data_IF_864315625867
#
_entry.id   IF_864315625867
#
_cell.length_a   1.000
_cell.length_b   1.000
_cell.length_c   1.000
_cell.angle_alpha   90.00
_cell.angle_beta   90.00
_cell.angle_gamma   90.00
#
_symmetry.space_group_name_H-M   'P 1'
#
loop_
_entity.id
_entity.type
_entity.pdbx_description
1 polymer ?
#
# COMPACT_ATOMS: atom_id res chain seq x y z
N UNK A 1 -15.89 -11.88 -16.54
CA UNK A 1 -16.11 -13.11 -15.87
C UNK A 1 -14.35 -14.34 -15.32
N UNK A 2 -13.94 -13.11 -14.95
CA UNK A 2 -12.08 -13.75 -14.41
C UNK A 2 -12.67 -15.23 -13.48
N UNK A 3 -12.42 -16.37 -14.17
CA UNK A 3 -12.94 -17.27 -13.63
C UNK A 3 -11.22 -17.41 -11.96
N UNK A 4 -11.50 -17.94 -10.80
CA UNK A 4 -10.97 -17.15 -10.01
C UNK A 4 -9.62 -18.28 -10.11
N UNK A 5 -8.58 -17.51 -10.35
CA UNK A 5 -6.96 -17.75 -10.21
C UNK A 5 -7.21 -17.94 -8.31
N UNK A 6 -6.78 -19.04 -7.78
CA UNK A 6 -6.31 -19.07 -6.39
C UNK A 6 -5.32 -18.49 -6.18
N UNK A 7 -5.38 -17.52 -5.92
CA UNK A 7 -3.87 -16.63 -5.12
C UNK A 7 -3.03 -17.33 -4.39
N UNK A 8 -2.08 -18.00 -4.42
CA UNK A 8 -1.50 -18.73 -2.85
C UNK A 8 0.03 -17.87 -2.69
N UNK A 9 -0.04 -17.88 -1.58
CA UNK A 9 1.29 -17.40 -0.65
C UNK A 9 2.71 -18.18 -1.00
N UNK A 10 3.82 -17.12 -0.81
CA UNK A 10 4.79 -18.01 -1.35
C UNK A 10 5.52 -18.77 -0.38
N UNK A 11 5.53 -18.22 0.70
CA UNK A 11 5.75 -19.25 1.99
C UNK A 11 5.14 -20.53 1.88
N UNK A 12 3.91 -21.12 2.27
CA UNK A 12 3.36 -21.84 2.94
C UNK A 12 2.40 -22.41 2.67
N UNK A 13 2.12 -21.42 1.08
CA UNK A 13 1.30 -22.03 -0.03
C UNK A 13 -0.04 -22.18 0.15
N UNK A 14 -0.39 -21.34 1.54
CA UNK A 14 -2.12 -21.12 1.75
C UNK A 14 -2.64 -20.02 0.77
N UNK A 15 -3.83 -19.94 0.72
CA UNK A 15 -4.65 -19.20 0.18
C UNK A 15 -4.46 -17.72 0.82
N UNK A 16 -4.18 -16.56 0.09
CA UNK A 16 -4.33 -15.41 0.10
C UNK A 16 -5.87 -14.72 0.50
N UNK A 17 -6.05 -14.19 1.42
CA UNK A 17 -7.30 -13.18 1.59
C UNK A 17 -6.91 -12.27 1.27
N UNK A 18 -8.52 -11.58 0.63
CA UNK A 18 -8.26 -10.21 0.50
C UNK A 18 -8.91 -9.24 1.84
N UNK A 19 -8.83 -8.35 1.72
CA UNK A 19 -8.36 -7.31 2.94
C UNK A 19 -7.36 -7.83 4.08
N UNK A 20 -6.57 -8.21 3.99
CA UNK A 20 -5.87 -8.94 5.08
C UNK A 20 -4.26 -8.34 4.60
N UNK A 21 -3.97 -7.25 3.44
CA UNK A 21 -2.43 -7.02 3.34
C UNK A 21 -2.64 -5.26 4.28
N UNK A 22 -1.51 -5.50 4.71
CA UNK A 22 -1.09 -4.98 6.44
C UNK A 22 -2.09 -3.97 6.60
N UNK A 23 -1.74 -2.71 5.41
CA UNK A 23 -2.35 -0.96 5.37
C UNK A 23 -2.70 -0.23 4.24
N UNK A 24 -3.10 -1.94 3.43
CA UNK A 24 -3.60 -1.15 2.10
C UNK A 24 -4.40 -2.07 1.55
N UNK A 25 -5.58 -2.12 0.77
CA UNK A 25 -6.06 -2.79 -0.13
C UNK A 25 -5.23 -4.30 -0.62
N UNK A 26 -5.36 -5.18 -0.28
CA UNK A 26 -4.33 -6.21 -1.03
C UNK A 26 -4.58 -7.71 -0.30
N UNK A 27 -3.93 -8.59 -0.66
CA UNK A 27 -4.32 -10.30 -0.53
C UNK A 27 -3.61 -10.67 0.86
N UNK A 28 -3.64 -10.64 1.64
CA UNK A 28 -2.87 -11.26 2.81
C UNK A 28 -2.57 -12.76 3.41
N UNK A 29 -1.71 -13.56 3.51
CA UNK A 29 -0.96 -14.55 4.21
C UNK A 29 -1.35 -14.48 5.50
N UNK A 30 -2.23 -15.15 6.62
CA UNK A 30 -2.08 -15.30 7.94
C UNK A 30 -1.21 -15.95 8.48
N UNK A 31 -0.65 -16.50 7.97
CA UNK A 31 0.61 -17.36 8.87
C UNK A 31 2.34 -16.56 8.53
N UNK A 32 2.19 -16.36 7.50
CA UNK A 32 3.77 -15.53 7.08
C UNK A 32 3.60 -14.08 6.96
N UNK A 33 1.99 -13.58 7.51
CA UNK A 33 2.05 -11.62 7.22
C UNK A 33 2.60 -11.13 5.76
N UNK A 34 2.91 -12.05 5.11
CA UNK A 34 3.61 -11.40 3.38
C UNK A 34 1.72 -10.77 2.90
N UNK A 35 2.21 -10.00 2.07
CA UNK A 35 1.17 -9.54 1.23
C UNK A 35 1.23 -9.38 -0.03
N UNK A 36 0.14 -9.66 -1.34
CA UNK A 36 0.60 -9.89 -2.18
C UNK A 36 -0.66 -8.63 -3.21
N UNK A 37 0.09 -7.80 -3.79
CA UNK A 37 -0.74 -6.49 -4.37
C UNK A 37 -0.81 -6.52 -5.99
N UNK A 38 -1.76 -6.91 -6.71
CA UNK A 38 -1.95 -6.37 -8.06
C UNK A 38 -1.56 -5.18 -8.07
N UNK A 39 -1.18 -4.97 -9.55
CA UNK A 39 -0.93 -3.52 -10.56
C UNK A 39 -1.61 -2.24 -10.16
N UNK A 40 -2.84 -2.78 -9.82
CA UNK A 40 -4.16 -1.45 -9.98
C UNK A 40 -4.62 -1.57 -8.15
N UNK A 41 -3.70 -2.23 -7.39
CA UNK A 41 -3.65 -2.00 -5.76
C UNK A 41 -2.71 -1.10 -5.50
N UNK A 42 -1.46 -1.57 -5.95
CA UNK A 42 -0.83 -0.62 -6.36
C UNK A 42 -0.23 0.63 -6.95
N UNK A 43 -1.31 0.75 -7.79
CA UNK A 43 -1.49 1.98 -8.55
C UNK A 43 -2.41 3.03 -7.79
N UNK A 44 -3.04 2.39 -6.79
CA UNK A 44 -4.20 3.21 -5.93
C UNK A 44 -3.39 3.96 -4.76
N UNK A 45 -2.50 3.17 -4.49
CA UNK A 45 -1.71 3.85 -3.03
C UNK A 45 -1.93 5.39 -3.85
N UNK A 46 -1.60 5.95 -4.97
CA UNK A 46 -1.50 7.41 -5.16
C UNK A 46 -2.61 7.97 -4.82
N UNK A 47 -3.43 7.52 -4.32
CA UNK A 47 -4.91 8.36 -4.29
C UNK A 47 -4.93 8.64 -2.87
N UNK A 48 -4.20 8.13 -1.43
CA UNK A 48 -4.16 8.11 -0.34
C UNK A 48 -2.63 8.44 -0.05
N UNK A 49 -1.66 8.43 -1.10
CA UNK A 49 -0.02 8.91 -0.41
C UNK A 49 0.36 9.73 -1.61
N UNK A 50 1.58 10.68 -1.43
CA UNK A 50 2.40 10.83 -2.21
C UNK A 50 3.04 10.00 -2.83
N UNK A 51 2.54 9.16 -3.61
CA UNK A 51 3.03 7.96 -4.31
C UNK A 51 3.25 7.93 -5.80
N UNK A 52 3.68 8.04 -6.17
CA UNK A 52 4.28 7.72 -8.29
C UNK A 52 4.33 6.33 -8.38
N UNK A 53 3.30 5.76 -9.10
CA UNK A 53 3.03 4.17 -9.72
C UNK A 53 4.05 3.89 -10.52
N UNK A 54 4.38 4.89 -11.80
CA UNK A 54 4.79 4.76 -12.12
C UNK A 54 6.72 4.78 -12.41
N UNK A 55 6.76 6.04 -11.62
CA UNK A 55 8.02 6.18 -11.17
C UNK A 55 8.55 4.80 -10.32
N UNK A 56 8.01 4.18 -9.15
CA UNK A 56 8.02 2.92 -8.64
C UNK A 56 8.18 1.65 -9.42
N UNK A 57 7.81 1.61 -10.44
CA UNK A 57 8.03 0.40 -11.41
C UNK A 57 8.67 0.69 -12.26
N UNK A 58 8.96 1.94 -12.68
CA UNK A 58 10.24 2.06 -13.17
C UNK A 58 11.45 1.80 -12.43
N UNK A 59 11.76 2.22 -11.35
CA UNK A 59 12.80 1.95 -10.31
C UNK A 59 12.76 -0.01 -10.30
N UNK A 60 11.70 -0.34 -9.87
CA UNK A 60 11.65 -2.29 -9.21
C UNK A 60 12.17 -2.33 -11.42
N UNK A 61 11.95 -2.02 -12.33
CA UNK A 61 12.21 -2.96 -14.01
C UNK A 61 13.78 -2.26 -13.86
N UNK A 62 14.55 -1.40 -12.93
CA UNK A 62 16.16 -0.88 -13.32
C UNK A 62 16.67 -1.27 -12.27
N UNK A 63 16.38 -1.80 -11.48
CA UNK A 63 17.24 -2.59 -10.30
C UNK A 63 17.99 -3.79 -10.24
N UNK A 64 18.62 -3.41 -9.79
CA UNK A 64 19.66 -5.09 -10.10
C UNK A 64 18.40 -6.69 -9.85
N UNK A 65 18.32 -7.41 -10.43
CA UNK A 65 17.29 -8.52 -10.41
C UNK A 65 17.93 -9.68 -9.96
N UNK A 66 17.80 -10.32 -8.82
CA UNK A 66 17.72 -11.97 -8.53
C UNK A 66 16.63 -12.65 -9.38
N UNK A 67 17.15 -13.88 -9.71
CA UNK A 67 15.20 -14.56 -10.36
C UNK A 67 15.20 -15.33 -9.09
N UNK A 68 14.14 -15.22 -8.46
CA UNK A 68 13.50 -16.23 -7.46
C UNK A 68 12.93 -17.53 -8.19
N UNK A 69 13.37 -18.79 -7.84
CA UNK A 69 12.37 -19.55 -7.75
C UNK A 69 10.37 -19.26 -7.89
N UNK A 70 10.54 -18.33 -6.64
CA UNK A 70 8.94 -18.18 -6.75
C UNK A 70 8.08 -17.72 -7.62
N UNK A 71 7.19 -18.49 -7.70
CA UNK A 71 5.95 -18.14 -8.93
C UNK A 71 5.39 -16.73 -8.61
N UNK A 72 5.25 -16.42 -9.44
CA UNK A 72 3.68 -15.71 -9.25
C UNK A 72 2.49 -16.18 -9.24
N UNK A 73 1.60 -15.61 -7.56
CA UNK A 73 0.64 -15.98 -7.20
C UNK A 73 -0.56 -15.78 -8.43
N UNK A 74 -0.62 -15.04 -9.21
CA UNK A 74 -1.26 -15.26 -10.47
C UNK A 74 -0.81 -16.46 -11.70
N UNK A 75 0.12 -17.22 -11.19
CA UNK A 75 0.38 -17.97 -12.13
C UNK A 75 0.93 -17.56 -13.61
N UNK A 76 1.29 -16.18 -13.73
CA UNK A 76 1.70 -15.45 -14.92
C UNK A 76 3.36 -15.33 -15.35
N UNK A 77 4.25 -15.60 -14.58
CA UNK A 77 5.52 -16.10 -14.55
C UNK A 77 6.11 -16.57 -12.78
N UNK A 78 7.79 -16.29 -13.12
CA UNK A 78 8.28 -16.17 -11.87
C UNK A 78 9.04 -14.68 -11.83
N UNK A 79 8.89 -14.63 -10.26
CA UNK A 79 8.89 -13.12 -9.52
C UNK A 79 10.38 -13.08 -9.18
N UNK A 80 10.73 -11.65 -9.55
CA UNK A 80 12.02 -10.84 -9.50
C UNK A 80 12.25 -10.52 -8.72
N UNK A 81 13.66 -11.36 -7.24
CA UNK A 81 13.55 -10.29 -6.57
C UNK A 81 14.88 -8.91 -6.41
N UNK A 82 14.67 -7.90 -5.34
CA UNK A 82 15.43 -6.92 -6.16
C UNK A 82 16.26 -6.52 -4.63
N UNK A 83 17.83 -6.51 -5.26
CA UNK A 83 18.98 -6.45 -4.39
C UNK A 83 19.20 -5.53 -3.30
N UNK A 84 18.39 -4.22 -3.81
CA UNK A 84 18.59 -2.60 -2.91
C UNK A 84 17.18 -2.48 -2.36
N UNK A 85 16.10 -3.72 -2.45
CA UNK A 85 14.81 -3.08 -1.75
C UNK A 85 14.51 -4.71 -0.93
N UNK A 86 14.83 -4.74 0.12
CA UNK A 86 14.65 -6.10 1.42
C UNK A 86 13.31 -6.54 1.18
N UNK A 87 12.90 -7.57 1.30
CA UNK A 87 11.61 -8.18 1.60
C UNK A 87 10.34 -7.64 0.44
N UNK A 88 10.78 -7.17 -0.76
CA UNK A 88 9.86 -7.09 -1.81
C UNK A 88 10.50 -7.80 -2.91
N UNK A 89 9.28 -8.71 -3.79
CA UNK A 89 9.87 -9.48 -5.04
C UNK A 89 8.50 -9.15 -5.79
N UNK A 90 9.13 -8.58 -7.33
CA UNK A 90 7.34 -8.19 -8.25
C UNK A 90 7.65 -9.11 -9.44
N UNK A 91 6.61 -9.48 -9.78
CA UNK A 91 6.32 -9.87 -11.25
C UNK A 91 6.45 -9.24 -12.48
N UNK A 92 7.74 -9.37 -13.76
CA UNK A 92 7.29 -8.75 -14.49
C UNK A 92 6.28 -8.72 -15.66
N UNK A 93 5.70 -9.86 -15.58
CA UNK A 93 4.47 -9.92 -16.16
C UNK A 93 3.05 -9.31 -16.34
N UNK A 94 2.65 -9.44 -14.72
CA UNK A 94 1.59 -9.06 -14.10
C UNK A 94 1.76 -7.50 -13.88
N UNK A 95 3.00 -7.27 -13.15
CA UNK A 95 3.28 -5.78 -12.70
C UNK A 95 2.60 -6.05 -10.90
N UNK A 96 2.41 -7.24 -11.04
CA UNK A 96 1.81 -7.63 -8.78
C UNK A 96 3.49 -7.49 -8.13
N UNK A 97 3.08 -6.80 -7.29
CA UNK A 97 4.20 -7.15 -5.52
C UNK A 97 3.83 -7.51 -5.02
N UNK A 98 4.77 -8.98 -4.36
CA UNK A 98 4.71 -9.43 -3.35
C UNK A 98 5.85 -8.66 -2.20
N UNK A 99 5.06 -8.37 -0.94
CA UNK A 99 5.75 -8.03 0.17
C UNK A 99 6.15 -9.29 1.17
N UNK A 100 7.31 -8.95 1.93
CA UNK A 100 7.05 -9.88 3.44
C UNK A 100 6.54 -9.37 3.87
N UNK A 101 6.69 -10.32 5.45
CA UNK A 101 5.90 -9.02 6.69
C UNK A 101 6.31 -7.90 6.99
N UNK A 102 5.78 -6.59 7.05
CA UNK A 102 6.11 -5.27 7.57
C UNK A 102 6.20 -4.71 6.26
N UNK A 103 7.03 -5.49 5.00
CA UNK A 103 7.32 -4.59 3.75
C UNK A 103 6.80 -3.99 3.17
N UNK A 104 5.39 -3.97 3.33
CA UNK A 104 4.25 -2.93 2.78
C UNK A 104 3.96 -1.61 3.79
N UNK A 105 3.47 -2.25 5.05
CA UNK A 105 3.77 -1.01 6.04
C UNK A 105 4.69 0.15 5.90
N UNK A 106 6.48 -0.97 5.87
CA UNK A 106 7.77 -0.14 6.12
C UNK A 106 7.59 0.82 4.94
N UNK A 107 7.57 0.57 3.49
CA UNK A 107 7.29 1.20 2.22
C UNK A 107 5.96 2.36 2.30
N UNK A 108 5.00 2.63 2.66
CA UNK A 108 3.84 3.00 3.08
C UNK A 108 4.20 4.19 4.20
N UNK A 109 4.80 3.97 5.71
CA UNK A 109 5.36 4.52 6.13
C UNK A 109 6.42 5.62 5.52
N UNK A 110 7.02 5.79 4.53
CA UNK A 110 8.05 6.42 4.02
C UNK A 110 7.42 7.88 3.01
N UNK A 111 6.39 7.69 2.68
CA UNK A 111 5.15 8.16 1.98
C UNK A 111 4.37 8.69 2.60
N UNK A 112 4.30 10.24 2.59
CA UNK A 112 3.31 11.57 2.85
C UNK A 112 1.66 11.13 2.58
N UNK A 113 0.76 11.09 3.17
CA UNK A 113 -0.75 11.32 3.41
C UNK A 113 -0.83 12.44 2.69
N UNK A 114 -1.96 12.19 1.14
CA UNK A 114 -2.13 13.30 0.81
C UNK A 114 -2.98 13.77 1.36
N UNK A 115 -2.66 15.22 1.73
CA UNK A 115 -3.66 16.32 2.13
C UNK A 115 -4.98 16.51 1.24
N UNK A 116 -6.37 16.04 1.33
CA UNK A 116 -7.71 16.50 0.68
C UNK A 116 -7.10 17.90 1.01
N UNK A 117 -7.64 18.85 0.04
CA UNK A 117 -7.10 20.20 -0.17
C UNK A 117 -7.50 21.38 1.24
N UNK A 118 -6.72 21.85 2.29
CA UNK A 118 -7.00 22.54 3.56
C UNK A 118 -7.04 23.75 2.07
N UNK A 119 -8.21 24.08 1.64
CA UNK A 119 -8.96 25.19 1.73
C UNK A 119 -9.94 25.59 2.34
N UNK A 120 -9.56 25.26 3.53
CA UNK A 120 -10.70 26.48 4.69
C UNK A 120 -9.77 27.32 5.38
N UNK A 121 -10.32 28.88 5.05
CA UNK A 121 -9.28 30.02 5.35
C UNK A 121 -8.74 30.05 6.79
N UNK A 122 -7.89 31.15 6.43
CA UNK A 122 -7.37 31.42 7.71
C UNK A 122 -8.25 32.48 8.34
N UNK A 123 -8.46 31.56 9.75
CA UNK A 123 -9.41 32.52 10.89
C UNK A 123 -8.18 32.75 11.51
N UNK A 124 -8.76 34.47 11.80
CA UNK A 124 -7.51 34.95 12.85
C UNK A 124 -7.95 34.59 13.91
N UNK A 125 -7.04 33.53 15.00
CA UNK A 125 -7.81 33.41 16.29
C UNK A 125 -7.50 34.62 17.23
N UNK A 126 -8.65 35.08 17.33
CA UNK A 126 -9.23 35.78 18.11
C UNK A 126 -9.65 34.79 19.48
N UNK A 127 -9.17 34.31 20.29
CA UNK A 127 -9.08 33.74 21.59
C UNK A 127 -10.19 34.44 21.90
N UNK A 128 -11.78 33.89 21.80
CA UNK A 128 -13.04 34.58 22.84
C UNK A 128 -13.26 33.08 23.21
N UNK A 129 -13.32 32.95 24.76
CA UNK A 129 -13.72 31.68 25.53
C UNK A 129 -15.41 31.72 25.34
N UNK A 130 -15.73 30.28 25.14
CA UNK A 130 -17.30 30.06 25.35
C UNK A 130 -18.11 29.91 26.20
N UNK A 131 -17.49 30.76 27.37
CA UNK A 131 -17.77 31.09 28.38
C UNK A 131 -18.66 32.30 29.09
N UNK A 132 -18.17 33.46 27.96
CA UNK A 132 -18.60 34.41 28.67
C UNK A 132 -20.27 35.36 27.92
N UNK A 133 -21.15 34.12 26.99
CA UNK A 133 -22.27 34.55 26.53
C UNK A 133 -23.70 34.33 26.94
N UNK A 134 -23.31 33.77 28.56
CA UNK A 134 -24.68 33.74 29.28
C UNK A 134 -24.69 34.38 30.35
N UNK A 135 -24.14 35.53 30.80
CA UNK A 135 -24.45 36.49 31.92
C UNK A 135 -25.44 37.46 31.32
N UNK A 136 -25.52 37.94 29.91
CA UNK A 136 -26.24 39.64 29.70
C UNK A 136 -27.71 39.18 29.63
N UNK A 137 -28.44 38.13 30.04
CA UNK A 137 -29.87 37.99 29.42
C UNK A 137 -30.98 37.74 30.69
N UNK A 138 -30.19 38.03 31.80
CA UNK A 138 -31.23 38.01 33.18
C UNK A 138 -31.10 39.58 33.74
N UNK A 139 -31.91 40.62 33.32
CA UNK A 139 -31.85 41.87 34.08
C UNK A 139 -33.13 41.96 34.63
#
# INVERSE_FOLDING_TARGET
MFQGVEMKCLVDGDVLKADKAEAHTGYGCKSCKGSWLPKSFIDSIQYTKEFEPQKFFSTLSKSVHETTSSKCPVNCGALSSIADIDGISYCPSCLGVWFESKALKSMLNNYQIKREGAAIADIPNASVGIFDLLGALFK
#
